data_IF_774377085095
#
_entry.id   IF_774377085095
#
_cell.length_a   1.000
_cell.length_b   1.000
_cell.length_c   1.000
_cell.angle_alpha   90.00
_cell.angle_beta   90.00
_cell.angle_gamma   90.00
#
_symmetry.space_group_name_H-M   'P 1'
#
loop_
_entity.id
_entity.type
_entity.pdbx_description
1 polymer ?
#
# COMPACT_ATOMS: atom_id res chain seq x y z
N UNK A 1 9.87 -21.45 24.05
CA UNK A 1 8.40 -20.55 25.01
C UNK A 1 9.06 -19.37 25.89
N UNK A 2 10.50 -19.37 26.29
CA UNK A 2 11.12 -18.72 27.19
C UNK A 2 12.19 -17.64 26.74
N UNK A 3 12.38 -17.58 25.47
CA UNK A 3 13.08 -16.69 24.53
C UNK A 3 12.66 -15.11 24.10
N UNK A 4 11.21 -15.80 24.12
CA UNK A 4 10.50 -14.23 24.09
C UNK A 4 9.93 -13.78 24.46
N UNK A 5 9.46 -14.55 25.47
CA UNK A 5 9.55 -13.88 26.98
C UNK A 5 10.37 -13.29 27.99
N UNK A 6 11.65 -13.31 27.96
CA UNK A 6 13.09 -12.27 28.44
C UNK A 6 13.35 -11.67 27.64
N UNK A 7 13.35 -11.64 25.94
CA UNK A 7 13.08 -10.42 25.09
C UNK A 7 11.91 -9.34 25.18
N UNK A 8 10.70 -9.59 25.65
CA UNK A 8 9.58 -8.75 25.96
C UNK A 8 9.89 -8.05 27.11
N UNK A 9 10.59 -8.51 27.94
CA UNK A 9 10.59 -7.99 29.81
C UNK A 9 11.76 -6.71 29.79
N UNK A 10 12.79 -6.63 28.56
CA UNK A 10 13.74 -5.47 28.27
C UNK A 10 13.19 -4.64 27.75
N UNK A 11 13.57 -3.50 28.72
CA UNK A 11 13.48 -2.48 28.46
C UNK A 11 13.35 -1.46 27.10
N UNK A 12 14.41 -1.91 26.63
CA UNK A 12 15.05 -1.24 25.63
C UNK A 12 14.20 -2.19 24.25
N UNK A 13 13.83 -3.26 24.28
CA UNK A 13 13.02 -3.65 23.25
C UNK A 13 11.78 -2.93 23.35
N UNK A 14 10.77 -2.84 24.55
CA UNK A 14 9.73 -2.14 24.90
C UNK A 14 9.64 -0.88 24.39
N UNK A 15 11.05 -0.06 24.35
CA UNK A 15 11.08 1.15 23.89
C UNK A 15 10.74 1.70 22.44
N UNK A 16 11.61 0.03 21.91
CA UNK A 16 11.93 0.21 20.34
C UNK A 16 10.86 -0.16 19.44
N UNK A 17 10.00 -1.57 20.26
CA UNK A 17 9.22 -2.15 19.41
C UNK A 17 7.90 -1.71 19.78
N UNK A 18 7.38 -1.33 20.81
CA UNK A 18 6.18 -1.14 21.60
C UNK A 18 5.35 0.28 21.13
N UNK A 19 6.83 1.59 21.41
CA UNK A 19 6.43 2.76 21.32
C UNK A 19 6.28 2.97 19.87
N UNK A 20 5.10 3.74 19.38
CA UNK A 20 5.40 4.29 17.91
C UNK A 20 6.19 5.39 17.82
N UNK A 21 7.32 5.36 16.90
CA UNK A 21 8.01 6.20 16.39
C UNK A 21 7.40 7.68 16.30
N UNK A 22 7.49 8.78 16.58
CA UNK A 22 7.94 10.49 17.09
C UNK A 22 6.70 10.27 15.49
N UNK A 23 6.13 11.33 14.77
CA UNK A 23 5.92 11.72 13.58
C UNK A 23 7.20 12.19 12.74
N UNK A 24 7.81 12.96 13.73
CA UNK A 24 9.38 13.80 12.78
C UNK A 24 10.05 12.47 12.65
N UNK A 25 10.27 11.44 13.49
CA UNK A 25 11.28 10.22 12.97
C UNK A 25 10.56 9.66 11.69
N UNK A 26 9.08 9.09 11.92
CA UNK A 26 9.25 8.73 10.92
C UNK A 26 8.69 9.21 9.40
N UNK A 27 8.60 10.48 9.65
CA UNK A 27 8.68 11.19 8.31
C UNK A 27 10.00 11.23 7.69
N UNK A 28 11.47 11.52 8.99
CA UNK A 28 12.49 11.37 8.53
C UNK A 28 12.47 9.90 7.58
N UNK A 29 12.62 8.55 8.31
CA UNK A 29 12.75 7.58 8.01
C UNK A 29 12.23 6.81 6.28
N UNK A 30 11.07 7.85 6.15
CA UNK A 30 9.78 7.73 4.90
C UNK A 30 11.03 7.99 3.72
N UNK A 31 11.19 9.66 4.02
CA UNK A 31 12.17 10.31 3.40
C UNK A 31 13.45 9.70 2.91
N UNK A 32 13.88 9.35 4.02
CA UNK A 32 15.27 8.40 3.55
C UNK A 32 15.46 7.00 2.81
N UNK A 33 13.97 6.59 2.97
CA UNK A 33 13.40 5.18 2.19
C UNK A 33 12.91 5.46 0.86
N UNK A 34 12.37 6.66 0.62
CA UNK A 34 12.30 6.82 -0.89
C UNK A 34 13.02 7.63 -1.66
N UNK A 35 14.17 8.74 -1.08
CA UNK A 35 15.59 8.91 -1.32
C UNK A 35 16.20 7.78 -2.21
N UNK A 36 16.24 6.59 -1.18
CA UNK A 36 17.02 5.13 -1.63
C UNK A 36 16.48 4.34 -2.55
N UNK A 37 15.24 4.25 -2.50
CA UNK A 37 14.27 4.04 -3.67
C UNK A 37 14.38 4.48 -4.80
N UNK A 38 14.23 5.60 -5.05
CA UNK A 38 14.76 6.83 -6.19
C UNK A 38 16.43 6.57 -6.86
N UNK A 39 17.33 6.49 -5.55
CA UNK A 39 18.65 6.10 -6.25
C UNK A 39 18.70 4.96 -6.75
N UNK A 40 17.98 3.82 -6.44
CA UNK A 40 18.49 2.21 -6.95
C UNK A 40 17.55 2.09 -8.44
N UNK A 41 16.23 2.24 -7.97
CA UNK A 41 15.27 1.53 -8.77
C UNK A 41 15.10 3.18 -10.46
N UNK A 42 15.43 3.76 -10.06
CA UNK A 42 15.54 5.46 -11.02
C UNK A 42 13.98 5.72 -10.93
N UNK A 43 12.88 5.17 -10.56
CA UNK A 43 11.55 5.43 -10.80
C UNK A 43 10.89 5.93 -9.06
N UNK A 44 9.80 6.73 -9.32
CA UNK A 44 8.91 7.33 -8.09
C UNK A 44 8.63 6.12 -7.44
N UNK A 45 8.41 5.77 -6.12
CA UNK A 45 7.86 4.67 -5.36
C UNK A 45 6.08 4.76 -5.68
N UNK A 46 6.16 3.58 -5.68
CA UNK A 46 4.37 2.93 -6.20
C UNK A 46 4.34 1.72 -5.44
N UNK A 47 3.28 1.66 -4.96
CA UNK A 47 2.88 0.55 -4.54
C UNK A 47 1.55 -0.53 -5.24
N UNK A 48 0.68 0.36 -6.49
CA UNK A 48 -0.19 0.08 -6.90
C UNK A 48 -0.37 -0.29 -8.29
N UNK A 49 0.82 -0.02 -8.92
CA UNK A 49 1.69 -0.63 -10.08
C UNK A 49 2.50 -1.93 -10.21
N UNK A 50 2.93 -2.75 -9.34
CA UNK A 50 3.27 -3.73 -9.27
C UNK A 50 2.06 -4.84 -8.69
N UNK A 51 1.00 -3.92 -7.97
CA UNK A 51 -0.38 -4.93 -7.44
C UNK A 51 -1.11 -5.11 -9.24
N UNK A 52 -1.15 -3.66 -9.73
CA UNK A 52 -1.70 -4.37 -11.32
C UNK A 52 -0.84 -5.54 -12.32
N UNK A 53 0.44 -5.62 -12.05
CA UNK A 53 0.80 -6.33 -13.11
C UNK A 53 0.56 -7.69 -12.16
N UNK A 54 0.87 -7.93 -10.93
CA UNK A 54 -0.06 -9.28 -10.65
C UNK A 54 -1.19 -9.40 -10.55
N UNK A 55 -2.17 -8.39 -10.35
CA UNK A 55 -3.85 -8.61 -11.20
C UNK A 55 -3.51 -9.22 -12.97
N UNK A 56 -2.69 -8.76 -13.40
CA UNK A 56 -3.09 -9.08 -14.83
C UNK A 56 -2.28 -10.54 -15.41
N UNK A 57 -0.90 -10.86 -14.23
CA UNK A 57 -0.44 -12.63 -14.07
C UNK A 57 -1.97 -13.15 -14.07
N UNK A 58 -2.59 -12.90 -12.59
CA UNK A 58 -3.51 -13.66 -12.08
C UNK A 58 -4.19 -13.83 -13.81
N UNK A 59 -4.76 -13.00 -14.34
CA UNK A 59 -5.91 -13.35 -15.27
C UNK A 59 -5.69 -13.90 -16.69
N UNK A 60 -3.65 -13.89 -16.66
CA UNK A 60 -3.09 -14.54 -17.49
C UNK A 60 -3.03 -16.05 -17.39
N UNK A 61 -2.86 -16.25 -16.16
CA UNK A 61 -2.98 -18.03 -15.65
C UNK A 61 -4.30 -18.03 -15.71
N UNK A 62 -5.68 -17.47 -15.86
CA UNK A 62 -7.21 -17.64 -15.96
C UNK A 62 -7.09 -17.95 -18.31
N UNK A 63 -6.33 -17.52 -18.55
CA UNK A 63 -5.69 -17.90 -20.08
C UNK A 63 -6.71 -16.06 -20.80
N UNK A 64 -6.40 -15.43 -19.96
CA UNK A 64 -6.86 -14.11 -20.58
C UNK A 64 -5.33 -13.17 -21.52
N UNK A 65 -5.39 -12.72 -22.39
CA UNK A 65 -4.35 -12.24 -22.92
C UNK A 65 -3.97 -10.60 -22.50
N UNK A 66 -3.27 -10.34 -21.47
CA UNK A 66 -3.64 -9.09 -20.61
C UNK A 66 -2.44 -8.50 -21.21
N UNK A 67 -1.32 -8.82 -22.07
CA UNK A 67 -0.20 -7.77 -22.83
C UNK A 67 -0.87 -6.88 -23.82
N UNK A 68 -2.48 -7.64 -24.16
CA UNK A 68 -2.51 -7.18 -25.67
C UNK A 68 -4.07 -6.23 -25.26
N UNK A 69 -4.35 -5.83 -23.82
CA UNK A 69 -4.82 -4.70 -23.68
C UNK A 69 -4.45 -3.44 -23.88
N UNK A 70 -5.53 -2.80 -24.49
CA UNK A 70 -4.69 -1.17 -24.97
C UNK A 70 -4.31 -0.44 -23.36
N UNK A 71 -4.73 -0.81 -22.26
CA UNK A 71 -4.42 -0.01 -21.15
C UNK A 71 -2.76 -0.02 -21.24
N UNK A 72 -2.19 -1.93 -21.30
CA UNK A 72 -0.64 -2.16 -21.33
C UNK A 72 -0.04 -1.78 -22.48
N UNK A 73 -1.06 -1.40 -23.39
CA UNK A 73 -0.13 -1.28 -24.47
C UNK A 73 0.27 0.81 -24.59
N UNK A 74 -0.38 1.60 -23.86
CA UNK A 74 -0.71 2.63 -23.24
C UNK A 74 0.84 3.03 -22.33
N UNK A 75 0.97 1.79 -21.44
CA UNK A 75 1.85 2.03 -20.59
C UNK A 75 3.11 0.49 -20.58
N UNK A 76 4.07 0.94 -21.40
CA UNK A 76 5.27 0.21 -21.70
C UNK A 76 6.03 -0.41 -20.86
N UNK A 77 6.33 0.24 -19.74
CA UNK A 77 6.57 -0.67 -18.28
C UNK A 77 6.09 -0.81 -17.54
N UNK A 78 4.81 -1.09 -17.45
CA UNK A 78 3.69 -2.18 -16.62
C UNK A 78 3.88 -3.48 -17.59
N UNK A 79 3.51 -3.21 -19.17
CA UNK A 79 3.63 -4.53 -19.59
C UNK A 79 5.15 -4.77 -20.01
N UNK A 80 6.19 -4.55 -20.14
CA UNK A 80 7.66 -4.96 -19.40
C UNK A 80 7.67 -5.60 -18.06
N UNK A 81 6.59 -5.18 -16.81
CA UNK A 81 7.10 -5.75 -15.96
C UNK A 81 6.02 -7.14 -15.59
N UNK A 82 4.95 -7.17 -16.72
CA UNK A 82 4.19 -8.44 -16.73
C UNK A 82 4.88 -9.52 -17.89
N UNK A 83 6.06 -9.36 -18.12
CA UNK A 83 6.45 -10.33 -18.78
C UNK A 83 7.48 -10.61 -18.50
N UNK A 84 8.33 -10.32 -17.34
CA UNK A 84 9.07 -10.60 -16.75
C UNK A 84 8.60 -11.55 -15.11
N UNK A 85 9.35 -12.34 -14.47
CA UNK A 85 9.10 -12.99 -13.21
C UNK A 85 8.93 -11.90 -12.21
N UNK A 86 7.72 -12.32 -11.64
CA UNK A 86 7.27 -11.63 -10.08
C UNK A 86 8.33 -11.04 -9.55
N UNK A 87 9.46 -11.80 -9.38
CA UNK A 87 10.91 -11.54 -8.33
C UNK A 87 11.92 -10.75 -9.48
N UNK A 88 11.72 -10.44 -10.08
CA UNK A 88 12.76 -9.69 -11.18
C UNK A 88 12.19 -8.20 -11.18
N UNK A 89 10.95 -8.38 -10.90
CA UNK A 89 10.09 -6.89 -10.99
C UNK A 89 10.62 -6.22 -9.25
N UNK A 90 11.63 -5.02 -9.81
CA UNK A 90 12.07 -4.47 -8.70
C UNK A 90 10.80 -3.48 -7.72
N UNK A 91 9.70 -3.45 -8.58
CA UNK A 91 8.34 -2.82 -7.87
C UNK A 91 7.95 -4.05 -6.78
N UNK A 92 7.64 -5.34 -7.68
CA UNK A 92 6.87 -6.40 -6.61
C UNK A 92 7.63 -6.72 -5.70
N UNK A 93 9.44 -7.08 -5.80
CA UNK A 93 9.69 -7.08 -4.37
C UNK A 93 9.51 -6.32 -3.56
N UNK A 94 9.92 -4.89 -3.64
CA UNK A 94 9.62 -3.75 -2.65
C UNK A 94 8.30 -4.09 -1.80
N UNK A 95 6.53 -4.63 -2.52
CA UNK A 95 5.56 -4.58 -2.03
C UNK A 95 5.99 -5.83 -1.34
N UNK A 96 6.68 -7.12 -2.14
CA UNK A 96 6.66 -7.99 -0.82
C UNK A 96 7.46 -7.82 0.28
N UNK A 97 8.32 -6.98 0.15
CA UNK A 97 9.43 -6.42 1.70
C UNK A 97 8.54 -5.33 1.99
N UNK A 98 7.21 -5.00 1.67
CA UNK A 98 6.23 -3.96 2.69
C UNK A 98 5.63 -5.02 3.76
N UNK A 99 4.85 -6.19 2.76
CA UNK A 99 3.98 -6.99 3.53
C UNK A 99 4.92 -7.70 4.61
N UNK A 100 5.94 -8.34 4.13
CA UNK A 100 6.75 -8.68 4.87
C UNK A 100 7.11 -8.09 6.05
N UNK A 101 7.88 -6.79 6.09
CA UNK A 101 7.96 -5.85 6.87
C UNK A 101 7.07 -5.90 7.74
N UNK A 102 5.66 -5.44 7.34
CA UNK A 102 4.46 -5.19 8.34
C UNK A 102 4.12 -6.18 9.60
N UNK A 103 4.58 -7.01 8.71
CA UNK A 103 4.22 -8.67 9.62
C UNK A 103 4.89 -8.85 10.24
N UNK A 104 6.69 -8.71 10.29
CA UNK A 104 7.24 -8.87 11.18
C UNK A 104 7.12 -7.73 12.60
N UNK A 105 7.07 -6.90 11.80
CA UNK A 105 6.70 -5.48 12.93
C UNK A 105 5.19 -5.66 13.57
N UNK A 106 4.27 -6.17 13.38
CA UNK A 106 3.52 -6.62 14.32
C UNK A 106 4.02 -7.52 15.20
N UNK A 107 4.74 -8.60 15.03
CA UNK A 107 4.57 -9.67 15.77
C UNK A 107 5.94 -9.39 16.63
N UNK A 108 6.98 -8.78 16.42
CA UNK A 108 7.19 -8.13 17.01
C UNK A 108 6.96 -7.22 18.14
N UNK A 109 6.39 -6.46 17.85
CA UNK A 109 5.38 -5.70 18.67
C UNK A 109 4.32 -6.61 19.59
N UNK A 110 3.78 -7.83 19.64
CA UNK A 110 3.39 -9.15 20.33
C UNK A 110 1.95 -8.73 20.14
N UNK A 111 1.42 -7.95 18.76
CA UNK A 111 0.11 -7.24 18.61
C UNK A 111 -0.28 -7.77 17.47
N UNK A 112 -0.15 -9.08 17.19
CA UNK A 112 -0.77 -9.71 15.90
C UNK A 112 -2.12 -10.22 16.29
N UNK A 113 -3.23 -10.20 15.80
CA UNK A 113 -4.40 -10.24 16.24
C UNK A 113 -5.12 -10.09 14.93
N UNK A 114 -5.81 -11.50 14.43
CA UNK A 114 -6.74 -12.08 13.57
C UNK A 114 -8.33 -11.54 13.91
N UNK A 115 -8.40 -10.61 13.51
CA UNK A 115 -10.10 -9.98 13.64
C UNK A 115 -10.76 -10.43 12.47
N UNK A 116 -11.95 -11.20 12.86
CA UNK A 116 -12.92 -12.32 12.76
C UNK A 116 -14.11 -11.10 12.18
N UNK A 117 -14.42 -10.74 10.65
CA UNK A 117 -15.17 -10.20 10.08
C UNK A 117 -16.49 -10.37 11.11
N UNK A 118 -17.49 -9.74 11.53
CA UNK A 118 -18.28 -9.68 12.57
C UNK A 118 -19.73 -9.42 11.70
N UNK A 119 -19.93 -9.21 10.42
CA UNK A 119 -21.43 -8.95 9.63
C UNK A 119 -21.12 -8.82 8.30
N UNK A 120 -22.27 -9.21 7.33
CA UNK A 120 -22.15 -9.16 6.05
C UNK A 120 -21.96 -7.83 5.21
N UNK A 121 -22.51 -6.86 6.19
CA UNK A 121 -22.70 -5.38 6.03
C UNK A 121 -21.04 -4.86 5.50
N UNK A 122 -20.53 -5.39 6.85
CA UNK A 122 -18.65 -4.90 6.47
C UNK A 122 -17.90 -5.34 5.47
N UNK A 123 -18.32 -6.96 5.30
CA UNK A 123 -17.67 -7.63 3.85
C UNK A 123 -17.74 -6.58 2.79
N UNK A 124 -19.24 -6.47 2.37
CA UNK A 124 -19.48 -5.84 1.33
C UNK A 124 -18.67 -4.48 1.26
N UNK A 125 -19.15 -3.72 2.59
CA UNK A 125 -18.63 -2.29 2.47
C UNK A 125 -16.69 -2.21 2.39
N UNK A 126 -16.51 -3.27 2.54
CA UNK A 126 -14.61 -3.48 2.53
C UNK A 126 -14.71 -3.74 1.50
N UNK A 127 -15.04 -4.90 0.51
CA UNK A 127 -15.06 -5.33 -0.79
C UNK A 127 -15.47 -3.86 -1.63
N UNK A 128 -15.71 -2.96 -1.64
CA UNK A 128 -16.93 -2.06 -2.25
C UNK A 128 -15.93 -0.94 -2.28
N UNK A 129 -15.35 -0.86 -0.95
CA UNK A 129 -14.64 0.10 -0.70
C UNK A 129 -12.77 0.12 -1.06
N UNK A 130 -12.21 -1.29 -1.31
CA UNK A 130 -11.22 -1.69 -1.50
C UNK A 130 -11.23 -1.89 -3.76
N UNK A 131 -12.75 -1.94 -3.83
CA UNK A 131 -13.17 -1.83 -5.38
C UNK A 131 -12.60 0.03 -6.03
N UNK A 132 -13.48 0.85 -4.87
CA UNK A 132 -13.52 2.09 -5.14
C UNK A 132 -11.95 2.81 -4.90
N UNK A 133 -11.09 2.00 -4.29
CA UNK A 133 -9.50 2.38 -3.60
C UNK A 133 -8.98 2.31 -4.98
N UNK A 134 -8.84 0.66 -5.57
CA UNK A 134 -8.27 0.78 -6.66
C UNK A 134 -8.41 1.13 -7.78
N UNK A 135 -9.96 1.33 -8.14
CA UNK A 135 -10.67 2.11 -9.79
C UNK A 135 -10.15 3.96 -9.35
N UNK A 136 -10.22 4.46 -8.23
CA UNK A 136 -9.53 5.64 -7.65
C UNK A 136 -7.69 5.79 -8.22
N UNK A 137 -7.18 4.86 -7.46
CA UNK A 137 -5.89 4.85 -8.15
C UNK A 137 -5.28 5.07 -9.38
N UNK A 138 -6.25 4.53 -9.98
CA UNK A 138 -6.27 4.45 -11.54
C UNK A 138 -6.07 5.78 -12.23
N UNK A 139 -7.77 6.14 -11.92
CA UNK A 139 -7.80 7.66 -12.51
C UNK A 139 -7.01 8.70 -12.05
N UNK A 140 -6.21 8.60 -10.96
CA UNK A 140 -5.37 9.22 -10.05
C UNK A 140 -3.79 9.30 -10.49
N UNK A 141 -3.74 8.12 -11.63
CA UNK A 141 -2.11 7.12 -11.99
C UNK A 141 -1.61 7.25 -11.16
N UNK A 142 -1.85 6.85 -9.32
CA UNK A 142 -1.09 6.34 -8.69
C UNK A 142 -1.82 6.11 -7.19
N UNK A 143 -1.10 6.06 -6.44
CA UNK A 143 -1.69 5.69 -5.19
C UNK A 143 -1.32 6.80 -4.20
N UNK A 144 -1.71 6.58 -2.83
CA UNK A 144 -1.41 7.82 -1.70
C UNK A 144 0.01 8.03 -1.90
N UNK A 145 1.33 7.24 -2.13
CA UNK A 145 2.57 7.14 -2.31
C UNK A 145 3.08 7.92 -3.48
N UNK A 146 2.37 7.13 -4.96
CA UNK A 146 2.88 7.96 -5.90
C UNK A 146 2.03 9.20 -5.91
N UNK A 147 0.74 9.44 -6.12
CA UNK A 147 -0.18 10.42 -6.51
C UNK A 147 0.18 11.47 -5.27
N UNK A 148 0.26 11.25 -4.02
CA UNK A 148 0.21 12.52 -3.01
C UNK A 148 1.79 12.77 -2.65
N UNK A 149 2.52 11.91 -1.67
CA UNK A 149 4.06 12.13 -1.38
C UNK A 149 4.65 12.21 -2.61
N UNK A 150 4.89 10.99 -4.04
CA UNK A 150 5.83 11.49 -4.60
C UNK A 150 5.64 12.67 -5.67
N UNK A 151 4.57 12.76 -5.73
CA UNK A 151 3.78 14.33 -6.52
C UNK A 151 4.20 15.24 -5.85
N UNK A 152 3.83 15.67 -4.50
CA UNK A 152 3.69 16.40 -3.80
C UNK A 152 4.96 17.04 -3.04
N UNK A 153 6.19 16.30 -3.48
CA UNK A 153 7.91 16.18 -2.64
C UNK A 153 8.31 16.69 -4.11
N UNK A 154 7.93 16.28 -5.32
CA UNK A 154 7.94 16.96 -7.27
C UNK A 154 7.72 18.19 -7.12
N UNK A 155 6.91 19.11 -6.11
CA UNK A 155 6.26 19.93 -6.44
C UNK A 155 5.23 19.84 -7.83
N UNK A 156 4.75 18.79 -7.90
CA UNK A 156 3.80 18.51 -8.82
C UNK A 156 2.35 19.12 -8.47
N UNK A 157 1.62 20.02 -9.35
CA UNK A 157 0.27 19.97 -8.98
C UNK A 157 -0.92 19.14 -8.94
N UNK A 158 -0.67 18.28 -9.54
CA UNK A 158 -1.35 16.75 -9.24
C UNK A 158 -1.32 15.96 -7.84
N UNK A 159 -0.06 16.51 -6.96
CA UNK A 159 -0.60 16.03 -5.66
C UNK A 159 -1.14 16.63 -4.56
N UNK A 160 -1.46 18.21 -4.87
CA UNK A 160 -1.88 19.22 -4.18
C UNK A 160 -3.83 18.87 -4.93
N UNK A 161 -4.03 18.46 -6.04
CA UNK A 161 -5.30 17.91 -5.69
C UNK A 161 -5.46 16.81 -5.37
N UNK A 162 -4.99 15.76 -5.84
CA UNK A 162 -5.01 14.24 -5.16
C UNK A 162 -4.86 14.88 -3.70
N UNK A 163 -4.30 15.59 -3.09
CA UNK A 163 -4.57 15.68 -1.45
C UNK A 163 -5.97 16.38 -0.76
N UNK A 164 -6.20 17.43 -1.54
CA UNK A 164 -7.65 17.92 -1.59
C UNK A 164 -8.52 16.93 -1.99
N UNK A 165 -9.04 16.31 -3.13
CA UNK A 165 -10.00 15.29 -2.79
C UNK A 165 -9.75 14.08 -1.72
N UNK A 166 -8.31 13.51 -1.58
CA UNK A 166 -8.56 12.57 -0.11
C UNK A 166 -9.06 13.04 1.12
N UNK A 167 -8.74 14.42 1.37
CA UNK A 167 -9.74 14.46 2.18
C UNK A 167 -11.14 14.95 2.29
N UNK A 168 -11.45 15.43 1.46
CA UNK A 168 -13.14 15.15 0.89
C UNK A 168 -13.55 13.80 0.52
N UNK A 169 -12.68 12.95 0.06
CA UNK A 169 -13.72 11.74 -0.06
C UNK A 169 -13.12 11.26 1.25
N UNK A 170 -12.49 11.16 2.11
CA UNK A 170 -12.11 10.49 3.54
C UNK A 170 -13.22 11.18 4.03
N UNK A 171 -13.97 12.32 4.25
CA UNK A 171 -14.65 12.68 4.98
C UNK A 171 -15.81 12.21 4.55
N UNK A 172 -16.88 11.89 3.36
CA UNK A 172 -17.80 11.81 3.08
C UNK A 172 -17.83 10.33 3.45
N UNK A 173 -16.64 9.30 2.66
CA UNK A 173 -16.68 7.71 2.94
C UNK A 173 -16.75 7.55 4.46
N UNK A 174 -16.23 8.65 5.80
CA UNK A 174 -16.53 8.42 7.09
C UNK A 174 -17.24 8.37 7.33
N UNK A 175 -18.51 9.41 6.77
CA UNK A 175 -19.53 9.63 7.20
C UNK A 175 -20.57 8.04 7.12
N UNK A 176 -20.56 7.88 5.81
CA UNK A 176 -21.10 6.50 5.27
C UNK A 176 -20.96 5.12 6.07
N UNK A 177 -19.50 5.26 6.30
CA UNK A 177 -18.86 4.44 7.34
C UNK A 177 -19.39 3.57 8.54
N UNK A 178 -19.76 5.23 9.48
CA UNK A 178 -20.47 5.65 10.55
C UNK A 178 -22.46 4.98 10.58
N UNK A 179 -22.38 5.84 9.30
CA UNK A 179 -23.85 5.87 9.40
C UNK A 179 -24.79 5.18 9.01
N UNK A 180 -24.08 3.94 7.94
CA UNK A 180 -25.00 2.83 6.94
C UNK A 180 -24.02 1.48 7.53
N UNK A 181 -22.79 1.42 8.02
CA UNK A 181 -22.27 -0.02 8.20
C UNK A 181 -21.90 0.08 9.62
N UNK A 182 -21.62 0.61 10.24
CA UNK A 182 -21.30 0.35 11.49
C UNK A 182 -22.41 1.12 12.63
N UNK A 183 -23.51 1.34 12.30
CA UNK A 183 -24.86 1.58 13.11
C UNK A 183 -25.64 0.45 13.08
N UNK A 184 -24.99 -0.24 14.46
CA UNK A 184 -25.58 -1.74 15.51
C UNK A 184 -25.85 -1.02 16.50
#
# INVERSE_FOLDING_TARGET
MNFFNNLSQNETYKKIMKKPFSYNTGAILLGITATLYLAVFKSAWSVSGPFTVWGAKIFQAMGFNTPRWNFFIAHPGLKRAIMLPVFKSGGSVCNVGIIAGAALATLFASEFKIRKIKGKKQLFGAVAGGFLMGAGARFAAGCNIAAFFSALSALSLTGWFYGISAFAGGFIGSKILLNYIMKE
#
